data_IF_989847048069
#
_entry.id   IF_989847048069
#
_cell.length_a   1.000
_cell.length_b   1.000
_cell.length_c   1.000
_cell.angle_alpha   90.00
_cell.angle_beta   90.00
_cell.angle_gamma   90.00
#
_symmetry.space_group_name_H-M   'P 1'
#
loop_
_entity.id
_entity.type
_entity.pdbx_description
1 polymer ?
#
# COMPACT_ATOMS: atom_id res chain seq x y z
N UNK A 1 -18.80 -11.41 -4.04
CA UNK A 1 -18.69 -11.29 -2.66
C UNK A 1 -17.77 -10.48 -2.24
N UNK A 2 -16.39 -10.81 -3.68
CA UNK A 2 -15.51 -9.77 -3.51
C UNK A 2 -15.55 -8.51 -4.13
N UNK A 3 -16.56 -7.78 -4.91
CA UNK A 3 -17.04 -7.32 -5.65
C UNK A 3 -17.84 -6.21 -4.59
N UNK A 4 -19.23 -6.62 -3.72
CA UNK A 4 -19.65 -6.29 -2.52
C UNK A 4 -18.77 -5.38 -1.50
N UNK A 5 -17.21 -6.29 -1.12
CA UNK A 5 -16.47 -6.30 -0.27
C UNK A 5 -16.01 -4.67 -0.86
N UNK A 6 -15.29 -4.84 -1.70
CA UNK A 6 -14.96 -3.62 -2.30
C UNK A 6 -15.74 -2.50 -2.16
N UNK A 7 -16.51 -2.36 -2.88
CA UNK A 7 -17.72 -1.29 -3.08
C UNK A 7 -18.15 -0.49 -1.78
N UNK A 8 -18.30 -1.40 -0.57
CA UNK A 8 -18.31 -1.09 0.44
C UNK A 8 -17.31 -0.60 1.33
N UNK A 9 -15.75 -0.54 1.02
CA UNK A 9 -14.38 -0.10 1.23
C UNK A 9 -13.81 0.74 0.35
N UNK A 10 -14.87 0.90 -0.68
CA UNK A 10 -14.71 2.02 -1.27
C UNK A 10 -15.56 3.57 -0.77
N UNK A 11 -16.92 2.75 -0.71
CA UNK A 11 -17.74 3.76 0.30
C UNK A 11 -17.13 4.46 1.65
N UNK A 12 -15.92 3.62 2.09
CA UNK A 12 -15.35 4.20 3.79
C UNK A 12 -14.25 5.08 3.33
N UNK A 13 -13.38 4.64 2.13
CA UNK A 13 -12.76 5.77 1.77
C UNK A 13 -12.89 7.01 1.11
N UNK A 14 -13.88 7.18 1.05
CA UNK A 14 -14.57 8.05 -0.09
C UNK A 14 -15.22 9.20 0.85
N UNK A 15 -15.56 9.03 2.32
CA UNK A 15 -15.90 9.97 3.44
C UNK A 15 -15.32 11.24 3.42
N UNK A 16 -13.65 11.06 3.80
CA UNK A 16 -13.46 12.16 4.26
C UNK A 16 -11.53 12.14 3.72
N UNK A 17 -11.16 11.30 3.22
CA UNK A 17 -9.71 11.01 2.28
C UNK A 17 -9.09 12.23 2.17
N UNK A 18 -9.34 13.44 1.78
CA UNK A 18 -8.97 14.41 1.00
C UNK A 18 -8.87 15.12 2.17
N UNK A 19 -9.66 15.57 2.82
CA UNK A 19 -9.03 16.32 4.25
C UNK A 19 -8.37 16.05 5.17
N UNK A 20 -8.57 14.72 5.38
CA UNK A 20 -7.38 13.86 6.27
C UNK A 20 -5.62 14.29 5.84
N UNK A 21 -5.83 14.38 4.32
CA UNK A 21 -4.78 14.43 3.89
C UNK A 21 -4.17 15.73 3.98
N UNK A 22 -5.21 16.51 3.87
CA UNK A 22 -4.87 17.83 3.93
C UNK A 22 -4.00 17.91 5.64
N UNK A 23 -4.65 17.25 6.67
CA UNK A 23 -4.98 17.84 7.84
C UNK A 23 -3.39 17.00 8.16
N UNK A 24 -2.84 15.87 7.25
CA UNK A 24 -1.93 14.82 7.79
C UNK A 24 -0.54 15.62 6.78
N UNK A 25 -0.84 16.02 5.63
CA UNK A 25 0.43 16.29 4.70
C UNK A 25 0.48 18.08 4.06
N UNK A 26 -0.19 18.35 4.56
CA UNK A 26 -0.62 20.22 4.16
C UNK A 26 -1.40 19.93 3.00
N UNK A 27 -1.55 21.06 2.40
CA UNK A 27 -1.88 21.68 1.06
C UNK A 27 -0.61 20.31 0.24
N UNK A 28 -1.48 20.34 -1.20
CA UNK A 28 -0.87 19.24 -2.60
C UNK A 28 0.68 20.34 -2.26
N UNK A 29 0.70 21.58 -2.49
CA UNK A 29 1.86 22.26 -2.69
C UNK A 29 2.89 22.26 -1.55
N UNK A 30 2.61 21.93 -0.55
CA UNK A 30 3.99 21.82 0.56
C UNK A 30 4.00 20.40 0.94
N UNK A 31 3.02 19.64 0.58
CA UNK A 31 3.65 18.28 0.48
C UNK A 31 4.82 17.31 -0.56
N UNK A 32 4.38 18.24 -1.72
CA UNK A 32 5.46 18.25 -3.32
C UNK A 32 6.41 18.87 -2.43
N UNK A 33 6.65 20.36 -1.81
CA UNK A 33 7.67 20.55 -1.66
C UNK A 33 8.68 19.76 -0.97
N UNK A 34 7.85 19.18 -0.15
CA UNK A 34 8.44 18.12 1.05
C UNK A 34 9.72 16.67 0.29
N UNK A 35 8.26 16.07 -0.71
CA UNK A 35 8.85 14.94 -1.73
C UNK A 35 9.89 15.70 -2.41
N UNK A 36 10.05 16.69 -3.21
CA UNK A 36 11.15 17.17 -4.16
C UNK A 36 12.05 17.77 -3.27
N UNK A 37 12.39 18.23 -2.05
CA UNK A 37 13.73 18.01 -1.44
C UNK A 37 14.40 16.59 -1.01
N UNK A 38 13.64 15.58 -1.03
CA UNK A 38 14.12 14.21 -0.48
C UNK A 38 13.15 12.86 -1.23
N UNK A 39 12.89 12.81 -2.45
CA UNK A 39 11.99 11.86 -2.95
C UNK A 39 12.59 10.40 -2.72
N UNK A 40 13.86 10.20 -2.63
CA UNK A 40 14.75 9.04 -1.81
C UNK A 40 13.98 8.68 -0.56
N UNK A 41 14.01 10.03 0.40
CA UNK A 41 13.44 9.71 1.63
C UNK A 41 11.82 8.79 1.71
N UNK A 42 11.08 9.49 0.55
CA UNK A 42 9.63 9.11 0.59
C UNK A 42 9.84 7.41 0.43
N UNK A 43 10.91 7.06 -0.46
CA UNK A 43 10.61 5.85 -0.66
C UNK A 43 11.60 4.99 -0.02
N UNK A 44 12.33 5.08 1.07
CA UNK A 44 13.48 4.91 1.79
C UNK A 44 13.44 3.53 2.41
N UNK A 45 11.95 3.03 3.00
CA UNK A 45 11.84 1.48 3.14
C UNK A 45 12.15 0.74 1.76
N UNK A 46 11.81 0.93 0.73
CA UNK A 46 12.14 -0.22 -0.60
C UNK A 46 12.96 0.48 -1.24
N UNK A 47 13.69 1.70 -1.29
CA UNK A 47 14.57 2.41 -2.56
C UNK A 47 15.36 1.44 -2.99
N UNK A 48 16.33 0.42 -1.58
CA UNK A 48 17.30 -0.20 -2.60
C UNK A 48 17.02 -1.46 -3.12
N UNK A 49 15.67 -1.64 -3.55
CA UNK A 49 15.13 -2.85 -4.22
C UNK A 49 14.65 -2.20 -6.00
N UNK A 50 14.38 -0.91 -5.69
CA UNK A 50 13.84 0.24 -6.97
C UNK A 50 15.00 -0.09 -8.22
N UNK A 51 16.19 -0.18 -7.63
CA UNK A 51 17.23 0.16 -8.90
C UNK A 51 17.21 1.33 -10.05
N UNK A 52 17.55 1.06 -11.11
CA UNK A 52 17.63 2.48 -11.69
C UNK A 52 16.13 2.34 -12.41
N UNK A 53 15.31 3.42 -12.44
CA UNK A 53 14.30 4.07 -12.92
C UNK A 53 13.69 4.58 -14.07
N UNK A 54 15.24 4.93 -14.81
CA UNK A 54 15.62 5.97 -16.18
C UNK A 54 14.92 4.97 -17.08
N UNK A 55 13.52 5.23 -17.77
CA UNK A 55 12.88 4.90 -19.02
C UNK A 55 11.40 3.97 -18.62
N UNK A 56 11.89 3.57 -17.14
CA UNK A 56 11.14 2.73 -16.32
C UNK A 56 9.61 2.98 -16.50
N UNK A 57 8.00 2.20 -17.08
CA UNK A 57 6.99 2.80 -16.49
C UNK A 57 6.82 2.04 -15.30
N UNK A 58 5.82 2.79 -14.34
CA UNK A 58 5.65 2.38 -12.88
C UNK A 58 4.14 1.92 -12.55
N UNK A 59 3.52 1.13 -12.00
CA UNK A 59 2.64 1.11 -11.61
C UNK A 59 2.31 1.02 -10.23
N UNK A 60 1.78 1.85 -9.20
CA UNK A 60 1.42 1.96 -7.76
C UNK A 60 -0.34 1.37 -7.64
N UNK A 61 -0.15 0.15 -7.14
CA UNK A 61 -1.25 -0.28 -7.09
C UNK A 61 -2.05 -0.26 -5.51
N UNK A 62 -3.16 0.31 -5.06
CA UNK A 62 -3.69 1.10 -3.84
C UNK A 62 -2.61 1.89 -4.04
N UNK A 63 -2.43 2.77 -4.32
CA UNK A 63 -1.51 4.01 -4.24
C UNK A 63 -2.14 5.08 -3.04
N UNK A 64 -3.45 5.00 -2.90
CA UNK A 64 -4.15 6.14 -2.01
C UNK A 64 -3.60 7.56 -2.46
N UNK A 65 -2.81 8.57 -1.42
CA UNK A 65 -2.79 9.87 -1.84
C UNK A 65 -1.16 10.23 -2.44
N UNK A 66 -0.49 8.95 -4.17
CA UNK A 66 0.04 9.32 -4.42
C UNK A 66 1.67 9.82 -3.69
N UNK A 67 1.56 9.85 -3.01
CA UNK A 67 3.39 10.19 -2.31
C UNK A 67 4.71 9.60 -3.32
N UNK A 68 4.09 8.22 -3.41
CA UNK A 68 5.51 7.28 -3.43
C UNK A 68 5.27 7.29 -5.04
N UNK A 69 4.24 8.05 -5.87
CA UNK A 69 3.96 8.36 -7.27
C UNK A 69 4.36 8.64 -7.36
N UNK A 70 4.64 10.20 -7.05
CA UNK A 70 5.41 11.16 -7.48
C UNK A 70 6.64 11.53 -6.63
N UNK A 71 7.19 10.80 -6.13
CA UNK A 71 8.61 9.92 -5.49
C UNK A 71 9.15 9.35 -6.91
N UNK A 72 8.46 8.27 -7.25
CA UNK A 72 8.97 7.31 -8.54
C UNK A 72 8.99 8.02 -9.63
N UNK A 73 8.42 9.31 -10.12
CA UNK A 73 8.35 10.18 -11.40
C UNK A 73 9.15 11.02 -11.02
N UNK A 74 9.50 11.62 -9.76
CA UNK A 74 11.15 12.32 -9.60
C UNK A 74 12.46 12.03 -9.79
N UNK A 75 12.23 10.60 -9.22
CA UNK A 75 13.39 9.87 -9.45
C UNK A 75 13.77 8.93 -10.67
N UNK A 76 13.13 9.81 -11.62
CA UNK A 76 13.31 9.18 -12.91
C UNK A 76 12.39 8.25 -13.72
N UNK A 77 11.48 7.51 -13.22
CA UNK A 77 10.28 6.47 -13.86
C UNK A 77 9.68 7.17 -15.37
N UNK A 78 9.91 7.21 -16.32
CA UNK A 78 9.53 7.57 -17.65
C UNK A 78 7.50 7.78 -17.75
N UNK A 79 6.71 7.08 -16.75
CA UNK A 79 5.66 6.97 -16.96
C UNK A 79 4.93 6.33 -15.14
N UNK A 80 4.09 7.21 -14.44
CA UNK A 80 3.57 6.71 -13.27
C UNK A 80 2.19 6.51 -13.37
N UNK A 81 1.56 5.40 -13.21
CA UNK A 81 0.30 4.75 -13.09
C UNK A 81 -0.22 4.57 -11.57
N UNK A 82 -1.02 5.56 -10.44
CA UNK A 82 -1.90 5.08 -9.73
C UNK A 82 -3.13 4.51 -10.00
N UNK A 83 -3.34 3.01 -9.43
CA UNK A 83 -4.93 2.65 -9.15
C UNK A 83 -5.27 2.37 -7.78
N UNK A 84 -6.23 3.14 -7.85
CA UNK A 84 -6.97 3.68 -6.37
C UNK A 84 -8.51 3.07 -6.51
N UNK A 85 -9.19 2.57 -5.48
CA UNK A 85 -10.55 2.92 -5.65
C UNK A 85 -11.36 4.03 -5.23
N UNK A 86 -10.42 4.81 -4.30
CA UNK A 86 -10.84 6.32 -3.40
C UNK A 86 -10.78 7.11 -4.78
N UNK A 87 -11.61 7.86 -5.15
CA UNK A 87 -12.03 9.14 -5.98
C UNK A 87 -11.03 10.40 -4.99
N UNK A 88 -11.11 10.30 -3.60
CA UNK A 88 -11.00 11.65 -2.64
C UNK A 88 -9.31 11.29 -2.62
N UNK A 89 -8.92 10.38 -2.61
CA UNK A 89 -7.41 9.67 -2.87
C UNK A 89 -6.89 10.31 -4.46
N UNK A 90 -7.54 9.92 -5.31
CA UNK A 90 -6.86 10.43 -6.18
C UNK A 90 -7.06 12.04 -6.95
N UNK A 91 -8.17 12.54 -6.13
CA UNK A 91 -7.97 14.12 -6.15
C UNK A 91 -7.03 14.71 -5.56
N UNK A 92 -6.99 14.24 -4.06
CA UNK A 92 -5.39 15.14 -3.32
C UNK A 92 -3.64 14.32 -4.21
N UNK A 93 -3.67 13.32 -4.97
CA UNK A 93 -2.67 12.57 -5.97
C UNK A 93 -2.32 13.31 -6.66
N UNK A 94 -3.67 13.57 -7.51
CA UNK A 94 -3.26 14.59 -8.47
C UNK A 94 -2.86 16.03 -8.52
N UNK A 95 -3.56 16.38 -7.56
CA UNK A 95 -3.22 17.75 -7.15
C UNK A 95 -1.57 17.72 -6.97
N UNK A 96 -1.49 16.81 -5.96
CA UNK A 96 0.17 16.54 -5.41
C UNK A 96 1.20 16.77 -6.66
N UNK A 97 1.16 16.03 -7.44
CA UNK A 97 1.50 15.39 -9.37
C UNK A 97 1.79 16.54 -9.76
N UNK A 98 1.03 17.50 -10.02
CA UNK A 98 1.01 18.73 -10.46
C UNK A 98 1.60 19.99 -9.67
N UNK A 99 1.60 19.89 -8.56
CA UNK A 99 2.38 20.67 -8.29
C UNK A 99 3.99 20.70 -7.48
N UNK A 100 4.05 18.95 -7.69
CA UNK A 100 5.52 18.70 -7.89
C UNK A 100 6.06 19.08 -8.96
N UNK A 101 5.40 19.23 -10.20
CA UNK A 101 5.81 19.08 -11.42
C UNK A 101 5.83 18.02 -12.37
N UNK A 102 5.19 17.30 -11.78
CA UNK A 102 6.07 15.43 -12.66
C UNK A 102 4.16 14.85 -13.07
N UNK A 103 4.06 13.83 -13.52
CA UNK A 103 3.25 13.79 -14.45
C UNK A 103 2.68 12.18 -14.18
N UNK A 104 1.56 12.08 -13.28
CA UNK A 104 1.35 10.78 -12.37
C UNK A 104 -0.19 10.67 -12.77
N UNK A 105 -0.41 9.74 -13.73
CA UNK A 105 -1.71 9.05 -13.98
C UNK A 105 -2.86 8.36 -13.02
N UNK A 106 -3.94 8.90 -12.87
CA UNK A 106 -4.85 8.03 -11.65
C UNK A 106 -5.79 7.01 -12.24
N UNK A 107 -6.12 6.26 -12.22
CA UNK A 107 -7.10 5.53 -12.76
C UNK A 107 -7.58 5.27 -11.54
N UNK A 108 -8.60 5.41 -11.29
CA UNK A 108 -9.77 5.39 -10.29
C UNK A 108 -10.58 4.54 -10.25
N UNK A 109 -10.39 3.13 -9.82
CA UNK A 109 -10.64 1.49 -10.23
C UNK A 109 -10.62 0.71 -8.97
N UNK A 110 -11.84 -0.35 -8.48
CA UNK A 110 -11.15 -1.40 -8.00
C UNK A 110 -10.15 -2.32 -8.96
N UNK A 111 -9.20 -2.43 -8.22
CA UNK A 111 -7.84 -3.41 -8.90
C UNK A 111 -8.79 -4.57 -9.31
N UNK A 112 -9.00 -5.30 -9.10
CA UNK A 112 -9.77 -6.45 -9.83
C UNK A 112 -10.73 -6.38 -10.94
N UNK A 113 -11.18 -5.14 -11.16
CA UNK A 113 -12.30 -4.55 -12.36
C UNK A 113 -11.33 -3.40 -13.08
N UNK A 114 -10.32 -3.52 -13.38
CA UNK A 114 -9.40 -2.79 -13.98
C UNK A 114 -10.16 -3.05 -15.95
N UNK A 115 -10.13 -2.02 -16.28
CA UNK A 115 -10.70 -1.92 -17.62
C UNK A 115 -9.18 -2.98 -18.69
N UNK A 116 -9.74 -3.54 -19.48
CA UNK A 116 -8.63 -4.51 -19.95
C UNK A 116 -7.39 -3.32 -20.90
N UNK A 117 -8.02 -2.63 -21.62
CA UNK A 117 -6.92 -1.49 -21.92
C UNK A 117 -5.83 -0.75 -21.20
N UNK A 118 -5.82 -1.28 -19.64
CA UNK A 118 -5.26 -0.86 -18.74
C UNK A 118 -4.24 -1.71 -18.01
N UNK A 119 -4.73 -2.73 -18.74
CA UNK A 119 -3.67 -4.12 -18.49
C UNK A 119 -2.45 -4.65 -19.70
N UNK A 120 -2.25 -3.00 -19.50
CA UNK A 120 -0.87 -3.38 -20.79
C UNK A 120 0.20 -4.23 -20.87
N UNK A 121 0.52 -4.93 -20.06
CA UNK A 121 1.92 -5.86 -20.02
C UNK A 121 3.11 -4.99 -20.35
N UNK A 122 3.54 -3.84 -20.21
CA UNK A 122 4.74 -3.03 -20.10
C UNK A 122 5.04 -2.49 -19.11
N UNK A 123 4.65 -1.89 -17.84
CA UNK A 123 4.98 -1.91 -16.36
C UNK A 123 6.72 -2.73 -16.46
N UNK A 124 7.36 -1.91 -15.75
CA UNK A 124 8.65 -2.55 -15.35
C UNK A 124 8.67 -2.70 -14.34
N UNK A 125 7.60 -2.25 -13.48
CA UNK A 125 7.64 -2.07 -11.87
C UNK A 125 6.27 -1.78 -11.23
N UNK A 126 5.89 -2.46 -10.94
CA UNK A 126 4.31 -2.52 -9.43
C UNK A 126 5.16 -2.21 -8.30
N UNK A 127 4.52 -1.63 -7.90
CA UNK A 127 4.55 -1.10 -6.63
C UNK A 127 3.38 -1.49 -5.40
N UNK A 128 3.38 -1.82 -4.44
CA UNK A 128 2.32 -2.66 -3.39
C UNK A 128 2.78 -1.80 -1.96
N UNK A 129 2.40 -1.16 -1.54
CA UNK A 129 2.62 -0.80 0.06
C UNK A 129 1.67 -0.49 0.79
N UNK A 130 2.28 -1.34 1.77
CA UNK A 130 1.52 -0.85 3.37
C UNK A 130 0.13 -0.87 3.90
N UNK A 131 -1.03 -2.20 3.95
CA UNK A 131 -1.97 -2.00 4.51
C UNK A 131 -2.85 -2.00 3.31
N UNK A 132 -2.78 -2.83 2.25
CA UNK A 132 -3.37 -2.74 0.88
C UNK A 132 -3.94 -4.41 0.73
N UNK A 133 -3.54 -5.75 1.64
CA UNK A 133 -3.23 -7.27 0.95
C UNK A 133 -4.86 -7.18 1.98
N UNK A 134 -4.79 -7.01 2.82
CA UNK A 134 -6.22 -7.32 3.40
C UNK A 134 -7.73 -7.11 2.82
N UNK A 135 -7.92 -5.78 1.59
CA UNK A 135 -8.70 -5.90 1.28
C UNK A 135 -9.36 -6.58 0.57
N UNK A 136 -9.10 -7.44 1.00
CA UNK A 136 -8.95 -9.10 -1.03
C UNK A 136 -9.54 -10.12 0.19
N UNK A 137 -10.43 -10.53 -0.49
CA UNK A 137 -10.66 -11.89 0.11
C UNK A 137 -10.09 -12.71 -0.37
N UNK A 138 -9.44 -12.80 -1.61
CA UNK A 138 -8.84 -14.01 -2.04
C UNK A 138 -7.65 -12.93 -2.66
N UNK A 139 -6.06 -13.45 -2.43
CA UNK A 139 -4.65 -13.06 -2.93
C UNK A 139 -4.37 -13.37 -4.46
N UNK A 140 -4.79 -14.45 -5.20
CA UNK A 140 -4.67 -14.97 -6.64
C UNK A 140 -5.17 -13.86 -7.38
N UNK A 141 -6.15 -13.53 -7.61
CA UNK A 141 -6.61 -12.62 -8.34
C UNK A 141 -5.91 -11.35 -8.46
N UNK A 142 -5.40 -10.83 -7.31
CA UNK A 142 -4.94 -9.60 -7.17
C UNK A 142 -3.33 -9.80 -7.90
N UNK A 143 -2.68 -10.62 -7.87
CA UNK A 143 -1.45 -11.38 -8.15
C UNK A 143 -1.74 -11.85 -9.79
N UNK A 144 -2.80 -12.13 -10.17
CA UNK A 144 -3.17 -12.54 -11.79
C UNK A 144 -3.03 -11.14 -12.28
N UNK A 145 -3.87 -10.09 -11.85
CA UNK A 145 -3.64 -8.29 -12.50
C UNK A 145 -2.35 -8.02 -12.32
N UNK A 146 -1.64 -8.08 -11.34
CA UNK A 146 0.04 -7.77 -11.34
C UNK A 146 0.94 -8.04 -12.29
N UNK A 147 0.40 -9.43 -12.23
CA UNK A 147 1.48 -10.40 -14.10
C UNK A 147 0.84 -9.62 -15.21
N UNK A 148 -0.73 -9.38 -15.05
CA UNK A 148 -0.82 -8.86 -16.29
C UNK A 148 -0.59 -7.60 -16.95
N UNK A 149 0.03 -6.41 -15.91
CA UNK A 149 0.32 -5.24 -16.13
C UNK A 149 1.88 -5.21 -16.31
N UNK A 150 2.45 -6.54 -15.41
CA UNK A 150 3.94 -6.34 -16.08
C UNK A 150 4.42 -6.70 -17.04
N UNK A 151 5.64 -6.16 -17.64
CA UNK A 151 5.88 -6.83 -18.51
C UNK A 151 6.90 -8.10 -18.52
N UNK A 152 7.24 -8.57 -19.80
CA UNK A 152 8.45 -9.31 -19.22
C UNK A 152 9.73 -9.09 -18.29
N UNK A 153 9.91 -9.81 -17.40
CA UNK A 153 11.00 -9.48 -16.84
C UNK A 153 10.51 -7.81 -15.71
N UNK A 154 9.43 -7.47 -15.89
CA UNK A 154 9.16 -6.41 -14.90
C UNK A 154 9.07 -7.18 -13.71
N UNK A 155 9.21 -6.16 -12.36
CA UNK A 155 9.48 -6.67 -11.04
C UNK A 155 8.04 -6.51 -10.54
N UNK A 156 7.80 -6.98 -9.56
CA UNK A 156 6.94 -6.34 -7.98
C UNK A 156 7.76 -6.25 -6.65
N UNK A 157 7.33 -4.77 -6.25
CA UNK A 157 8.12 -4.42 -4.60
C UNK A 157 6.40 -4.32 -4.22
N UNK A 158 6.48 -5.54 -3.28
CA UNK A 158 5.17 -5.55 -2.14
C UNK A 158 5.92 -4.96 -0.69
N UNK A 159 5.40 -4.34 0.04
CA UNK A 159 5.65 -4.02 1.30
C UNK A 159 4.58 -4.18 1.86
N UNK A 160 4.49 -4.71 3.20
CA UNK A 160 3.26 -4.56 3.79
C UNK A 160 3.88 -5.13 5.35
N UNK A 161 2.80 -5.00 6.20
CA UNK A 161 2.40 -5.23 7.80
C UNK A 161 3.03 -7.73 7.67
N UNK A 162 3.50 -7.02 8.58
CA UNK A 162 4.05 -8.30 9.02
C UNK A 162 2.93 -9.61 9.47
N UNK A 163 2.23 -10.55 9.18
CA UNK A 163 1.30 -11.22 9.99
C UNK A 163 1.51 -11.72 10.97
N UNK A 164 2.68 -11.64 11.69
CA UNK A 164 2.53 -12.25 13.05
C UNK A 164 2.45 -10.93 13.86
N UNK A 165 2.59 -10.01 13.42
CA UNK A 165 2.36 -8.49 14.11
C UNK A 165 0.85 -8.43 13.67
N UNK A 166 0.56 -8.33 12.78
CA UNK A 166 -0.71 -8.30 12.41
C UNK A 166 -2.26 -9.05 13.11
N UNK A 167 -1.50 -10.39 13.18
CA UNK A 167 -2.57 -11.44 13.62
C UNK A 167 -2.78 -11.81 15.08
N UNK A 168 -1.15 -11.65 15.46
CA UNK A 168 -0.71 -12.63 16.55
C UNK A 168 -0.59 -11.59 18.15
N UNK A 169 -0.10 -10.47 17.96
CA UNK A 169 0.32 -9.18 18.55
C UNK A 169 -0.71 -8.09 18.26
N UNK A 170 -0.79 -8.26 20.32
CA UNK A 170 -1.54 -6.87 20.67
C UNK A 170 -0.72 -5.39 21.44
N UNK A 171 -0.38 -5.10 21.02
CA UNK A 171 1.00 -3.55 21.67
C UNK A 171 -0.39 -2.98 22.43
N UNK A 172 0.12 -2.57 23.55
CA UNK A 172 -0.22 -2.07 25.12
C UNK A 172 0.35 -0.74 25.16
N UNK A 173 0.45 -0.37 24.37
CA UNK A 173 0.68 1.06 24.08
C UNK A 173 1.83 1.45 23.81
N UNK A 174 2.36 3.21 24.17
CA UNK A 174 3.61 3.43 23.35
C UNK A 174 4.41 3.87 24.68
N UNK A 175 3.86 3.88 26.18
CA UNK A 175 4.02 4.26 27.06
C UNK A 175 5.06 3.13 27.80
N UNK A 176 5.18 1.98 27.14
CA UNK A 176 5.12 0.50 28.13
C UNK A 176 7.40 0.27 28.12
N UNK A 177 7.86 0.90 28.78
CA UNK A 177 8.79 0.40 29.81
C UNK A 177 9.91 -0.65 29.27
N UNK A 178 8.77 -1.90 29.20
CA UNK A 178 9.04 -3.36 29.18
C UNK A 178 8.35 -4.31 27.99
N UNK A 179 8.83 -5.20 27.72
CA UNK A 179 8.42 -5.82 26.63
C UNK A 179 6.79 -6.29 26.92
N UNK A 180 5.88 -5.45 26.33
CA UNK A 180 4.51 -5.91 26.33
C UNK A 180 3.69 -6.73 25.40
N UNK A 181 4.52 -6.95 24.38
CA UNK A 181 3.72 -7.66 23.27
C UNK A 181 3.06 -9.02 24.06
N UNK A 182 1.65 -9.28 23.98
CA UNK A 182 1.03 -10.25 24.00
C UNK A 182 0.73 -10.80 22.55
N UNK A 183 0.76 -12.41 23.00
CA UNK A 183 0.40 -13.08 22.01
C UNK A 183 -1.27 -13.24 22.05
N UNK A 184 -2.31 -12.54 21.43
CA UNK A 184 -3.53 -12.57 21.61
C UNK A 184 -4.69 -13.19 20.36
N UNK A 185 -3.94 -12.92 19.23
CA UNK A 185 -4.97 -13.45 18.21
C UNK A 185 -4.43 -15.06 18.15
N UNK A 186 -5.00 -15.48 16.58
CA UNK A 186 -4.52 -16.68 15.79
C UNK A 186 -4.44 -16.46 14.26
N UNK A 187 -3.43 -16.58 15.03
CA UNK A 187 -2.45 -17.20 13.23
C UNK A 187 -3.25 -17.34 11.79
N UNK A 188 -4.10 -18.09 12.16
CA UNK A 188 -4.65 -19.26 11.37
C UNK A 188 -6.41 -18.24 11.19
N UNK A 189 -6.29 -17.76 11.94
CA UNK A 189 -8.33 -16.94 11.72
C UNK A 189 -8.04 -16.09 10.29
N UNK A 190 -9.38 -16.40 9.85
CA UNK A 190 -9.57 -15.74 8.38
C UNK A 190 -11.01 -15.22 8.33
N UNK A 191 -11.75 -14.55 9.41
CA UNK A 191 -12.68 -13.97 9.62
C UNK A 191 -12.32 -12.92 9.42
N UNK A 192 -13.55 -12.24 8.64
CA UNK A 192 -13.83 -10.63 8.46
C UNK A 192 -13.72 -9.73 9.78
N UNK A 193 -13.04 -8.74 9.87
CA UNK A 193 -13.23 -7.91 10.58
C UNK A 193 -13.52 -6.02 10.02
N UNK A 194 -14.03 -5.90 11.14
CA UNK A 194 -14.45 -4.15 10.83
C UNK A 194 -13.09 -3.40 11.44
N UNK A 195 -12.72 -2.39 11.00
CA UNK A 195 -12.10 -1.30 12.05
C UNK A 195 -12.48 -0.04 11.24
N UNK A 196 -11.61 1.32 11.84
CA UNK A 196 -11.76 2.76 11.34
C UNK A 196 -10.97 2.90 10.19
N UNK A 197 -11.21 3.50 9.56
CA UNK A 197 -10.61 3.93 8.20
C UNK A 197 -9.04 4.35 8.66
N UNK A 198 -8.34 3.77 8.54
CA UNK A 198 -6.74 4.30 8.02
C UNK A 198 -6.49 6.28 8.83
N UNK A 199 -6.94 6.73 7.69
CA UNK A 199 -6.92 8.07 7.91
C UNK A 199 -7.86 8.81 9.07
N UNK A 200 -8.34 8.36 9.73
CA UNK A 200 -9.96 8.46 10.32
C UNK A 200 -8.90 9.86 11.57
N UNK A 201 -7.97 9.32 12.50
CA UNK A 201 -6.79 9.67 12.85
C UNK A 201 -6.67 10.88 12.57
N UNK A 202 -6.27 11.47 11.32
CA UNK A 202 -5.80 12.42 10.95
C UNK A 202 -7.02 13.55 10.86
N UNK A 203 -8.54 13.19 11.20
CA UNK A 203 -9.56 14.08 11.41
C UNK A 203 -10.00 14.55 12.54
N UNK A 204 -9.26 15.63 13.11
CA UNK A 204 -9.58 16.12 14.40
C UNK A 204 -10.97 16.52 14.83
N UNK A 205 -11.64 16.00 15.79
CA UNK A 205 -12.73 16.48 16.57
C UNK A 205 -14.21 15.85 15.55
N UNK A 206 -13.60 15.15 14.88
CA UNK A 206 -14.81 14.18 14.01
C UNK A 206 -15.15 13.26 14.93
N UNK A 207 -16.60 12.46 15.61
CA UNK A 207 -17.21 11.49 15.46
C UNK A 207 -16.60 9.78 14.88
N UNK A 208 -15.68 9.47 15.40
CA UNK A 208 -15.12 8.25 14.59
C UNK A 208 -16.07 7.26 14.44
N UNK A 209 -17.18 7.32 15.44
CA UNK A 209 -18.50 6.43 15.38
C UNK A 209 -19.38 6.69 14.12
N UNK A 210 -19.18 7.55 13.80
CA UNK A 210 -19.88 8.27 12.77
C UNK A 210 -19.67 7.52 11.38
N UNK A 211 -18.27 7.60 11.17
CA UNK A 211 -17.36 7.42 10.20
C UNK A 211 -17.92 5.50 9.35
N UNK A 212 -17.89 5.12 8.11
CA UNK A 212 -18.09 3.89 7.75
C UNK A 212 -16.79 3.22 7.99
N UNK A 213 -16.95 1.96 8.50
CA UNK A 213 -15.69 1.24 8.99
C UNK A 213 -15.25 0.44 7.63
N UNK A 214 -13.65 0.07 7.34
CA UNK A 214 -13.16 -0.99 6.43
C UNK A 214 -13.51 -2.20 7.10
N UNK A 215 -14.20 -2.88 6.03
CA UNK A 215 -13.53 -4.31 5.92
C UNK A 215 -12.39 -5.23 5.53
N UNK A 216 -11.77 -6.01 6.36
CA UNK A 216 -10.47 -6.56 5.97
C UNK A 216 -10.45 -8.29 6.68
N UNK A 217 -9.38 -8.62 5.47
CA UNK A 217 -8.80 -9.79 5.97
C UNK A 217 -7.65 -10.10 5.98
N UNK A 218 -7.00 -10.57 7.46
CA UNK A 218 -6.17 -10.96 7.49
C UNK A 218 -5.07 -11.95 6.99
N UNK A 219 -3.96 -12.07 6.55
CA UNK A 219 -3.25 -13.25 5.61
C UNK A 219 -1.86 -13.32 6.46
N UNK A 220 -2.03 -15.15 6.60
CA UNK A 220 -0.62 -15.42 7.04
C UNK A 220 0.51 -15.08 5.60
N UNK A 221 2.12 -14.95 6.13
CA UNK A 221 2.84 -15.07 5.06
C UNK A 221 2.85 -16.13 4.43
N UNK A 222 2.29 -17.26 4.50
CA UNK A 222 2.60 -18.44 3.62
C UNK A 222 1.36 -18.44 2.74
N UNK A 223 0.11 -18.07 3.07
CA UNK A 223 -0.87 -17.78 1.74
C UNK A 223 -0.45 -16.20 0.90
N UNK A 224 0.47 -15.28 1.52
CA UNK A 224 0.66 -14.34 0.26
C UNK A 224 1.86 -14.79 -0.56
N UNK A 225 2.92 -15.94 -0.05
CA UNK A 225 3.39 -16.40 -0.85
C UNK A 225 3.41 -17.51 -2.01
N UNK A 226 2.11 -18.27 -1.29
CA UNK A 226 1.63 -19.08 -2.44
C UNK A 226 0.93 -18.34 -3.21
N UNK A 227 0.32 -17.23 -2.89
CA UNK A 227 -0.39 -16.36 -3.91
C UNK A 227 0.27 -15.98 -5.20
N UNK A 228 1.47 -15.51 -5.14
CA UNK A 228 2.30 -14.60 -5.59
C UNK A 228 2.82 -15.82 -6.97
N UNK A 229 3.35 -17.09 -5.96
CA UNK A 229 4.18 -18.31 -6.63
C UNK A 229 3.06 -18.61 -7.99
N UNK A 230 1.65 -18.73 -6.79
CA UNK A 230 1.12 -19.63 -8.07
C UNK A 230 0.52 -18.59 -9.10
N UNK A 231 0.73 -17.12 -8.98
CA UNK A 231 0.68 -16.23 -10.43
C UNK A 231 1.37 -16.32 -11.26
N UNK A 232 2.21 -17.13 -11.10
CA UNK A 232 3.89 -16.74 -12.25
C UNK A 232 4.74 -15.92 -11.75
N UNK A 233 5.11 -15.56 -10.68
CA UNK A 233 5.78 -14.67 -10.10
C UNK A 233 7.17 -15.55 -9.45
N UNK A 234 8.40 -15.41 -10.49
CA UNK A 234 9.25 -15.62 -9.34
C UNK A 234 9.68 -14.76 -8.00
N UNK A 235 10.01 -15.57 -7.35
CA UNK A 235 10.17 -14.58 -5.70
C UNK A 235 11.57 -14.36 -5.76
N UNK A 236 12.07 -13.18 -5.83
CA UNK A 236 13.31 -13.11 -5.58
C UNK A 236 13.79 -13.08 -4.29
N UNK A 237 13.50 -12.42 -3.47
CA UNK A 237 13.78 -11.54 -2.64
C UNK A 237 12.60 -11.71 -1.15
N UNK A 238 12.65 -12.60 -0.16
CA UNK A 238 11.54 -11.97 1.06
C UNK A 238 12.56 -11.72 2.13
N UNK A 239 11.89 -10.62 2.35
CA UNK A 239 12.87 -10.07 3.84
C UNK A 239 11.91 -9.27 4.59
N UNK A 240 12.07 -9.78 6.34
CA UNK A 240 11.40 -9.42 7.22
C UNK A 240 12.20 -8.13 7.50
N UNK A 241 11.39 -7.64 8.53
CA UNK A 241 11.96 -6.20 8.82
C UNK A 241 11.43 -5.96 10.66
N UNK A 242 12.20 -5.95 11.44
CA UNK A 242 11.84 -5.40 12.70
C UNK A 242 11.44 -4.20 12.84
N UNK A 243 10.21 -4.12 13.90
CA UNK A 243 10.25 -2.48 14.00
C UNK A 243 11.07 -1.52 14.66
N UNK A 244 11.37 -0.29 13.22
CA UNK A 244 12.34 0.53 13.64
C UNK A 244 11.98 1.88 14.06
N UNK A 245 10.69 1.93 14.51
CA UNK A 245 10.16 3.10 14.66
C UNK A 245 10.43 3.62 15.67
N UNK A 246 10.82 2.80 16.98
CA UNK A 246 10.90 2.98 18.50
C UNK A 246 12.01 2.03 19.20
N UNK A 247 12.63 2.60 20.09
CA UNK A 247 13.41 1.54 21.19
C UNK A 247 12.17 0.71 21.99
N UNK A 248 11.24 1.43 22.13
CA UNK A 248 10.04 0.88 23.06
C UNK A 248 9.51 -0.21 22.63
N UNK A 249 9.34 -0.73 21.01
CA UNK A 249 8.62 -1.76 20.45
C UNK A 249 9.93 -3.05 20.18
N UNK A 250 9.20 -4.70 20.73
CA UNK A 250 10.11 -5.43 21.05
C UNK A 250 11.14 -5.68 19.25
N UNK A 251 11.86 -5.41 19.40
CA UNK A 251 12.96 -5.64 17.94
C UNK A 251 13.16 -7.16 17.85
N UNK A 252 13.01 -7.88 18.63
CA UNK A 252 12.63 -9.37 18.03
C UNK A 252 11.31 -9.83 17.69
N UNK A 253 10.53 -8.97 16.72
CA UNK A 253 8.84 -9.86 16.46
C UNK A 253 9.50 -8.85 14.59
N UNK A 254 9.04 -9.25 14.01
CA UNK A 254 8.98 -8.66 12.49
C UNK A 254 7.61 -7.61 12.44
N UNK A 255 7.93 -6.44 11.82
CA UNK A 255 6.99 -5.78 11.78
C UNK A 255 6.47 -5.49 10.43
N UNK A 256 7.41 -6.10 9.73
CA UNK A 256 7.01 -5.88 8.06
C UNK A 256 7.88 -6.48 7.31
N UNK A 257 7.19 -6.67 6.18
CA UNK A 257 8.47 -7.64 5.68
C UNK A 257 7.87 -6.85 3.45
N UNK A 258 9.31 -7.24 3.22
CA UNK A 258 9.31 -7.05 1.83
C UNK A 258 9.18 -7.98 0.75
N UNK A 259 8.49 -8.47 -0.32
CA UNK A 259 8.79 -9.21 -1.16
C UNK A 259 8.74 -8.79 -2.65
N UNK A 260 9.86 -9.10 -3.37
CA UNK A 260 10.55 -8.49 -4.48
C UNK A 260 10.39 -9.97 -5.58
N UNK A 261 9.30 -9.97 -6.45
CA UNK A 261 9.02 -10.78 -7.28
C UNK A 261 9.28 -10.20 -8.68
N UNK A 262 9.52 -11.45 -9.67
CA UNK A 262 9.75 -11.13 -11.35
C UNK A 262 8.82 -11.72 -12.02
N UNK A 263 8.17 -11.26 -12.93
CA UNK A 263 7.61 -11.90 -14.04
C UNK A 263 8.53 -12.52 -15.03
N UNK A 264 8.23 -13.80 -15.05
CA UNK A 264 9.68 -14.71 -16.22
C UNK A 264 8.86 -14.67 -17.69
#
# INVERSE_FOLDING_TARGET
MQKQFSEHNQTAWNQHAYEAWLNRFGTPEEAAALIGRNPEGTVRSFSRFLGDLSGIKAVNLLGSHGSKAAALALLGASEVTVVDIAAENAKYGTELAEAAGVHVRYVVSDVLELPEEELTGDYGLALMEFGILHYFLELKPLFDVVVKLLASRGRLILQDFHPVTTKLISSRGSTAKVRKHKVTGDYFDTSIEETDVAYSKFLPGQDESALIKVRHRKWTLGEIVTAAASSGLFIEILEEEPNRSSDVYDKGIPKSFTLVAKKL
#
